data_IF_530724909949
#
_entry.id   IF_530724909949
#
_cell.length_a   1.000
_cell.length_b   1.000
_cell.length_c   1.000
_cell.angle_alpha   90.00
_cell.angle_beta   90.00
_cell.angle_gamma   90.00
#
_symmetry.space_group_name_H-M   'P 1'
#
loop_
_entity.id
_entity.type
_entity.pdbx_description
1 polymer ?
#
# COMPACT_ATOMS: atom_id res chain seq x y z
N UNK A 1 -33.80 26.13 9.15
CA UNK A 1 -33.14 24.98 7.76
C UNK A 1 -32.19 25.15 7.42
N UNK A 2 -31.31 26.03 7.16
CA UNK A 2 -29.99 26.31 6.72
C UNK A 2 -28.54 26.17 7.62
N UNK A 3 -28.98 26.08 8.98
CA UNK A 3 -28.36 25.44 9.90
C UNK A 3 -28.35 23.89 9.79
N UNK A 4 -29.56 23.17 9.88
CA UNK A 4 -29.64 21.70 9.74
C UNK A 4 -28.90 21.23 8.24
N UNK A 5 -29.17 21.85 7.55
CA UNK A 5 -28.64 21.70 5.88
C UNK A 5 -27.29 21.60 6.11
N UNK A 6 -26.37 22.60 6.64
CA UNK A 6 -25.01 22.83 6.96
C UNK A 6 -24.34 21.53 7.77
N UNK A 7 -25.37 20.83 8.71
CA UNK A 7 -24.61 20.08 9.48
C UNK A 7 -25.01 18.57 8.48
N UNK A 8 -25.94 18.62 8.00
CA UNK A 8 -26.18 17.16 7.09
C UNK A 8 -24.85 17.25 6.23
N UNK A 9 -24.14 18.35 4.93
CA UNK A 9 -23.27 18.30 4.31
C UNK A 9 -21.81 17.97 5.19
N UNK A 10 -21.37 18.23 6.49
CA UNK A 10 -20.65 17.78 7.30
C UNK A 10 -20.52 16.65 7.96
N UNK A 11 -21.78 16.13 7.96
CA UNK A 11 -21.65 15.23 8.39
C UNK A 11 -21.27 14.05 7.14
N UNK A 12 -21.73 13.89 5.90
CA UNK A 12 -21.36 13.31 4.65
C UNK A 12 -20.01 13.30 3.99
N UNK A 13 -19.51 14.33 4.28
CA UNK A 13 -18.14 14.88 4.23
C UNK A 13 -17.18 13.59 5.14
N UNK A 14 -17.60 13.94 6.48
CA UNK A 14 -16.32 12.68 7.51
C UNK A 14 -17.19 11.17 6.85
N UNK A 15 -17.68 10.91 6.39
CA UNK A 15 -18.12 9.39 6.20
C UNK A 15 -17.42 9.08 4.77
N UNK A 16 -17.04 9.91 4.30
CA UNK A 16 -16.81 10.28 2.40
C UNK A 16 -14.99 9.16 2.77
N UNK A 17 -14.71 9.38 4.04
CA UNK A 17 -12.81 9.05 4.33
C UNK A 17 -12.59 7.57 4.30
N UNK A 18 -13.45 6.59 4.51
CA UNK A 18 -13.16 5.24 5.03
C UNK A 18 -13.74 4.59 3.49
N UNK A 19 -12.56 4.90 2.46
CA UNK A 19 -11.88 3.81 1.67
C UNK A 19 -10.68 3.38 1.14
N UNK A 20 -10.71 1.96 1.12
CA UNK A 20 -9.11 1.02 1.26
C UNK A 20 -8.86 1.30 -0.27
N UNK A 21 -7.75 0.55 -0.52
CA UNK A 21 -6.89 1.07 -2.06
C UNK A 21 -7.77 0.61 -2.99
N UNK A 22 -7.83 1.01 -4.10
CA UNK A 22 -8.84 0.38 -5.14
C UNK A 22 -7.96 0.01 -6.75
N UNK A 23 -8.03 -0.28 -7.40
CA UNK A 23 -7.37 -0.87 -8.73
C UNK A 23 -5.81 -1.24 -8.37
N UNK A 24 -5.72 -2.41 -7.01
CA UNK A 24 -4.49 -2.92 -7.09
C UNK A 24 -4.50 -4.00 -7.94
N UNK A 25 -3.80 -4.67 -8.23
CA UNK A 25 -3.40 -6.22 -8.93
C UNK A 25 -3.10 -7.27 -8.26
N UNK A 26 -3.84 -8.38 -7.97
CA UNK A 26 -2.68 -9.58 -6.95
C UNK A 26 -2.00 -10.29 -7.78
N UNK A 27 -0.83 -10.23 -8.54
CA UNK A 27 0.04 -11.03 -8.54
C UNK A 27 0.06 -12.66 -8.10
N UNK A 28 0.60 -13.80 -8.37
CA UNK A 28 0.46 -15.01 -8.18
C UNK A 28 2.57 -15.12 -7.42
N UNK A 29 3.13 -13.97 -8.47
CA UNK A 29 4.68 -14.42 -8.14
C UNK A 29 5.04 -13.16 -6.93
N UNK A 30 6.06 -13.68 -6.27
CA UNK A 30 6.82 -12.29 -5.63
C UNK A 30 7.64 -11.48 -6.85
N UNK A 31 7.74 -10.35 -5.96
CA UNK A 31 8.34 -9.34 -7.09
C UNK A 31 9.77 -9.73 -7.42
N UNK A 32 10.20 -9.20 -9.02
CA UNK A 32 11.54 -9.57 -9.29
C UNK A 32 12.56 -8.88 -8.16
N UNK A 33 13.20 -9.34 -7.31
CA UNK A 33 14.26 -8.62 -6.53
C UNK A 33 16.09 -9.20 -6.75
N UNK A 34 16.51 -8.14 -6.93
CA UNK A 34 18.20 -7.85 -6.94
C UNK A 34 19.08 -7.46 -5.77
N UNK A 35 19.71 -8.03 -4.51
CA UNK A 35 20.36 -9.84 -5.09
C UNK A 35 18.87 -10.50 -4.97
N UNK A 36 19.04 -12.04 -5.14
CA UNK A 36 17.90 -13.03 -5.23
C UNK A 36 17.90 -13.27 -3.95
N UNK A 37 16.95 -12.84 -2.81
CA UNK A 37 16.93 -13.25 -1.92
C UNK A 37 15.46 -14.61 -1.13
N UNK A 38 14.81 -14.62 -2.25
CA UNK A 38 13.95 -15.63 -1.83
C UNK A 38 14.24 -17.12 -1.81
N UNK A 39 13.29 -17.41 -0.29
CA UNK A 39 13.86 -19.27 0.11
C UNK A 39 15.28 -18.77 1.05
N UNK A 40 16.31 -17.69 1.11
CA UNK A 40 17.13 -17.88 1.78
C UNK A 40 17.22 -17.28 3.34
N UNK A 41 17.86 -17.80 4.45
CA UNK A 41 17.36 -17.84 5.61
C UNK A 41 18.56 -17.14 5.83
N UNK A 42 17.92 -15.43 6.29
CA UNK A 42 18.84 -14.40 6.77
C UNK A 42 18.95 -14.63 7.98
N UNK A 43 20.47 -14.18 8.83
CA UNK A 43 20.93 -14.56 9.97
C UNK A 43 20.31 -13.28 11.07
N UNK A 44 20.21 -13.42 12.32
CA UNK A 44 19.61 -12.25 13.13
C UNK A 44 20.64 -11.26 13.55
N UNK A 45 20.88 -9.98 13.38
CA UNK A 45 22.13 -9.19 13.56
C UNK A 45 23.01 -8.93 12.20
N UNK A 46 22.75 -9.05 11.53
CA UNK A 46 23.25 -8.41 10.19
C UNK A 46 22.17 -6.75 9.78
N UNK A 47 23.04 -5.99 9.39
CA UNK A 47 22.08 -4.78 8.39
C UNK A 47 21.31 -5.34 7.74
N UNK A 48 20.14 -4.22 7.62
CA UNK A 48 19.04 -4.75 6.60
C UNK A 48 19.53 -4.65 5.27
N UNK A 49 18.66 -5.39 4.59
CA UNK A 49 19.17 -6.04 3.13
C UNK A 49 19.10 -4.76 1.78
N UNK A 50 19.75 -4.86 1.80
CA UNK A 50 20.13 -3.95 0.73
C UNK A 50 19.66 -4.46 -0.91
N UNK A 51 18.18 -4.50 -1.08
CA UNK A 51 17.70 -5.27 -2.27
C UNK A 51 16.73 -4.14 -3.44
N UNK A 52 16.63 -4.50 -4.56
CA UNK A 52 16.09 -3.22 -5.33
C UNK A 52 15.04 -4.36 -6.03
N UNK A 53 14.06 -3.86 -6.64
CA UNK A 53 12.77 -4.44 -6.90
C UNK A 53 12.95 -3.92 -8.83
N UNK A 54 13.04 -4.59 -9.96
CA UNK A 54 13.62 -4.75 -10.89
C UNK A 54 12.45 -3.80 -11.88
N UNK A 55 11.25 -4.22 -11.17
CA UNK A 55 10.10 -3.81 -12.15
C UNK A 55 9.53 -2.85 -10.66
N UNK A 56 9.73 -2.03 -10.39
CA UNK A 56 9.29 -1.08 -9.51
C UNK A 56 8.56 -0.28 -9.59
N UNK A 57 8.44 0.45 -10.82
CA UNK A 57 7.16 1.19 -11.26
C UNK A 57 5.91 0.85 -11.51
N UNK A 58 5.85 -0.63 -11.20
CA UNK A 58 4.69 -1.38 -11.52
C UNK A 58 3.96 -1.62 -10.35
N UNK A 59 4.90 -0.72 -9.05
CA UNK A 59 4.45 -0.77 -7.78
C UNK A 59 3.43 0.40 -7.46
N UNK A 60 2.68 1.02 -8.37
CA UNK A 60 1.73 2.65 -8.01
C UNK A 60 0.25 2.52 -8.16
#
# INVERSE_FOLDING_TARGET
>A
MKKLLYLQIVMSSILSACGGPQGFITEQTPPPIYPDYPGVTIPVNIAPLNFMISDANRLR
#
